data_IF_751368805739
#
_entry.id   IF_751368805739
#
_cell.length_a   1.000
_cell.length_b   1.000
_cell.length_c   1.000
_cell.angle_alpha   90.00
_cell.angle_beta   90.00
_cell.angle_gamma   90.00
#
_symmetry.space_group_name_H-M   'P 1'
#
loop_
_entity.id
_entity.type
_entity.pdbx_description
1 polymer ?
#
# COMPACT_ATOMS: atom_id res chain seq x y z
N UNK A 1 13.07 -13.68 43.10
CA UNK A 1 13.33 -12.04 43.43
C UNK A 1 15.04 -11.66 43.07
N UNK A 2 16.17 -11.90 43.73
CA UNK A 2 16.82 -11.67 43.04
C UNK A 2 17.80 -11.60 41.66
N UNK A 3 16.76 -12.24 40.52
CA UNK A 3 17.14 -12.02 39.46
C UNK A 3 16.42 -10.63 38.38
N UNK A 4 15.18 -10.55 38.98
CA UNK A 4 14.56 -9.51 38.77
C UNK A 4 15.35 -7.54 39.27
N UNK A 5 15.74 -7.87 40.20
CA UNK A 5 17.02 -6.47 40.75
C UNK A 5 17.81 -6.04 39.50
N UNK A 6 18.54 -7.32 38.60
CA UNK A 6 19.32 -7.18 37.99
C UNK A 6 19.07 -6.80 36.81
N UNK A 7 18.19 -7.26 36.35
CA UNK A 7 17.41 -6.78 34.73
C UNK A 7 17.02 -5.09 34.57
N UNK A 8 16.09 -5.19 36.16
CA UNK A 8 16.02 -3.40 36.31
C UNK A 8 17.33 -2.58 35.96
N UNK A 9 18.19 -2.50 36.71
CA UNK A 9 19.28 -1.95 36.67
C UNK A 9 20.22 -1.92 35.19
N UNK A 10 20.18 -3.22 34.97
CA UNK A 10 20.79 -3.22 32.99
C UNK A 10 19.86 -2.29 32.26
N UNK A 11 18.41 -2.43 32.53
CA UNK A 11 17.55 -1.22 31.55
C UNK A 11 17.77 0.15 31.86
N UNK A 12 18.29 0.44 33.59
CA UNK A 12 18.80 1.49 33.87
C UNK A 12 19.53 2.11 33.59
N UNK A 13 20.69 1.17 33.86
CA UNK A 13 22.24 2.06 33.08
C UNK A 13 21.86 1.80 31.36
N UNK A 14 21.32 1.14 30.63
CA UNK A 14 21.35 1.60 28.98
C UNK A 14 20.42 2.94 29.01
N UNK A 15 18.96 2.89 29.36
CA UNK A 15 18.56 4.44 29.85
C UNK A 15 19.55 5.53 29.73
N UNK A 16 20.15 5.45 30.78
CA UNK A 16 21.16 6.54 31.20
C UNK A 16 22.15 6.79 30.47
N UNK A 17 22.64 5.72 29.84
CA UNK A 17 23.55 5.99 28.91
C UNK A 17 23.00 6.27 27.51
N UNK A 18 21.85 6.09 27.17
CA UNK A 18 21.04 6.66 26.31
C UNK A 18 20.84 7.98 26.28
N UNK A 19 20.56 8.34 27.39
CA UNK A 19 20.10 9.89 27.98
C UNK A 19 21.64 10.68 27.53
N UNK A 20 22.89 10.52 28.48
CA UNK A 20 23.94 11.08 28.59
C UNK A 20 24.65 11.23 27.31
N UNK A 21 24.43 10.25 26.15
CA UNK A 21 24.79 10.28 24.97
C UNK A 21 24.15 11.37 24.17
N UNK A 22 22.98 11.67 24.40
CA UNK A 22 21.80 12.36 23.47
C UNK A 22 21.77 12.07 22.16
N UNK A 23 21.61 10.43 22.85
CA UNK A 23 20.99 9.97 21.02
C UNK A 23 20.11 10.23 20.54
N UNK A 24 19.23 10.76 21.54
CA UNK A 24 17.86 11.46 20.72
C UNK A 24 18.10 12.68 19.74
N UNK A 25 19.33 13.72 20.00
CA UNK A 25 19.88 14.60 19.08
C UNK A 25 20.41 14.28 18.29
N UNK A 26 21.37 13.48 18.32
CA UNK A 26 21.63 12.99 17.37
C UNK A 26 20.92 11.82 16.38
N UNK A 27 20.30 11.54 17.01
CA UNK A 27 19.11 10.72 15.76
C UNK A 27 18.38 11.50 15.09
N UNK A 28 18.20 13.10 16.05
CA UNK A 28 17.40 13.74 14.95
C UNK A 28 18.20 14.64 13.88
N UNK A 29 19.60 14.57 14.59
CA UNK A 29 19.58 15.23 13.17
C UNK A 29 20.21 14.85 12.14
N UNK A 30 20.39 13.25 12.44
CA UNK A 30 20.79 12.38 11.36
C UNK A 30 19.33 12.23 10.83
N UNK A 31 18.10 12.56 10.90
CA UNK A 31 16.60 12.06 10.17
C UNK A 31 16.65 13.55 9.69
N UNK A 32 16.80 14.84 10.25
CA UNK A 32 16.92 15.85 9.18
C UNK A 32 17.86 16.48 8.12
N UNK A 33 19.02 15.60 8.34
CA UNK A 33 20.36 15.67 7.17
C UNK A 33 20.26 14.74 6.00
N UNK A 34 19.69 13.43 6.52
CA UNK A 34 19.44 12.24 5.76
C UNK A 34 18.38 12.58 4.73
N UNK A 35 18.40 13.00 3.45
CA UNK A 35 17.00 12.73 2.16
C UNK A 35 16.76 11.27 2.27
N UNK A 36 17.88 10.24 2.40
CA UNK A 36 17.43 8.23 2.45
C UNK A 36 16.63 8.31 3.57
N UNK A 37 16.89 8.51 4.76
CA UNK A 37 16.23 8.40 6.19
C UNK A 37 14.54 8.95 5.88
N UNK A 38 14.25 10.47 5.44
CA UNK A 38 13.27 10.77 5.51
C UNK A 38 12.15 10.72 4.46
N UNK A 39 13.06 9.98 2.93
CA UNK A 39 12.03 9.23 2.45
C UNK A 39 11.96 7.84 2.98
N UNK A 40 12.43 6.51 3.69
CA UNK A 40 11.92 5.57 4.21
C UNK A 40 11.31 6.24 5.31
N UNK A 41 10.88 7.13 6.66
CA UNK A 41 10.10 7.43 7.18
C UNK A 41 8.47 8.10 6.71
N UNK A 42 8.91 8.81 5.24
CA UNK A 42 7.51 9.15 4.50
C UNK A 42 6.61 8.15 3.91
N UNK A 43 7.86 6.99 3.29
CA UNK A 43 7.10 5.29 3.18
C UNK A 43 6.51 4.62 4.30
N UNK A 44 7.13 4.79 5.06
CA UNK A 44 6.85 3.66 6.30
C UNK A 44 5.52 4.62 7.11
N UNK A 45 5.01 5.78 6.84
CA UNK A 45 3.87 6.48 6.99
C UNK A 45 2.76 6.12 6.50
N UNK A 46 3.25 5.92 4.90
CA UNK A 46 1.98 5.75 4.05
C UNK A 46 1.83 4.05 3.98
N UNK A 47 2.97 3.52 4.17
CA UNK A 47 2.66 2.01 4.34
C UNK A 47 1.82 1.67 5.51
N UNK A 48 1.85 2.56 6.89
CA UNK A 48 1.22 2.27 7.98
C UNK A 48 -0.15 2.55 7.49
N UNK A 49 -0.66 3.48 6.65
CA UNK A 49 -1.95 3.92 6.06
C UNK A 49 -2.72 2.96 5.56
N UNK A 50 -2.05 2.55 4.14
CA UNK A 50 -2.46 0.84 3.66
C UNK A 50 -2.56 0.12 4.39
N UNK A 51 -1.83 -0.16 5.35
CA UNK A 51 -2.18 -1.41 6.98
C UNK A 51 -3.32 -0.93 7.07
N UNK A 52 -3.71 0.64 7.56
CA UNK A 52 -4.87 0.20 8.20
C UNK A 52 -6.07 0.53 7.31
N UNK A 53 -5.93 0.49 5.64
CA UNK A 53 -7.15 0.40 5.06
C UNK A 53 -7.59 -0.68 4.69
N UNK A 54 -6.64 -1.98 4.50
CA UNK A 54 -6.31 -3.18 4.46
C UNK A 54 -5.85 -4.15 5.24
N UNK A 55 -6.19 -3.97 6.69
CA UNK A 55 -5.69 -4.88 7.91
C UNK A 55 -5.61 -6.09 8.06
N UNK A 56 -6.78 -6.57 7.50
CA UNK A 56 -6.97 -8.60 7.32
C UNK A 56 -6.26 -9.19 6.49
N UNK A 57 -6.20 -9.22 4.77
CA UNK A 57 -5.67 -9.32 3.68
C UNK A 57 -4.90 -9.05 3.25
N UNK A 58 -4.77 -7.41 3.27
CA UNK A 58 -3.75 -6.49 2.92
C UNK A 58 -3.96 -6.19 1.25
N UNK A 59 -2.83 -5.98 0.76
CA UNK A 59 -3.25 -5.19 -0.57
C UNK A 59 -2.54 -6.72 -1.74
N UNK A 60 -2.31 -7.56 -1.19
CA UNK A 60 -1.58 -8.44 -2.31
C UNK A 60 -0.01 -8.41 -2.25
N UNK A 61 0.33 -9.31 -3.15
CA UNK A 61 1.77 -10.24 -2.89
C UNK A 61 2.62 -9.22 -4.02
N UNK A 62 3.91 -8.39 -3.85
CA UNK A 62 4.57 -7.77 -4.55
C UNK A 62 3.84 -6.19 -5.48
N UNK A 63 2.69 -6.31 -4.28
CA UNK A 63 1.92 -4.79 -4.81
C UNK A 63 1.70 -3.43 -3.59
N UNK A 64 2.49 -3.87 -2.81
CA UNK A 64 3.00 -2.63 -1.87
C UNK A 64 3.35 -1.24 -2.91
N UNK A 65 4.44 -1.33 -3.32
CA UNK A 65 5.20 -0.20 -4.07
C UNK A 65 4.65 0.76 -5.07
N UNK A 66 3.86 -0.10 -5.60
CA UNK A 66 2.74 0.48 -6.88
C UNK A 66 1.66 0.80 -6.23
N UNK A 67 0.53 0.96 -4.97
CA UNK A 67 -0.11 0.93 -4.26
C UNK A 67 0.21 2.08 -3.11
N UNK A 68 1.57 1.89 -3.06
CA UNK A 68 1.70 2.88 -2.26
C UNK A 68 2.26 4.78 -3.40
N UNK A 69 2.56 4.26 -4.19
CA UNK A 69 2.84 5.72 -5.02
C UNK A 69 1.72 5.80 -5.67
N UNK A 70 0.99 5.32 -6.02
CA UNK A 70 -0.40 5.47 -6.46
C UNK A 70 -1.28 6.55 -5.50
N UNK A 71 -1.70 5.85 -4.15
CA UNK A 71 -2.69 6.56 -3.50
C UNK A 71 -2.28 6.72 -1.93
N UNK A 72 -0.94 6.71 -1.44
CA UNK A 72 0.02 7.30 -0.33
C UNK A 72 0.90 8.15 -0.20
N UNK A 73 1.61 8.17 -1.67
CA UNK A 73 2.95 8.73 -1.99
C UNK A 73 2.26 9.75 -1.63
N UNK A 74 3.12 11.02 -1.44
CA UNK A 74 3.16 12.45 -1.34
C UNK A 74 3.01 13.11 -3.13
N UNK A 75 2.15 14.22 -3.16
CA UNK A 75 2.02 14.45 -4.53
C UNK A 75 3.07 14.97 -5.69
N UNK A 76 4.08 15.59 -4.64
CA UNK A 76 4.92 16.44 -5.00
C UNK A 76 5.91 14.94 -5.63
N UNK A 77 6.08 14.46 -4.75
CA UNK A 77 7.08 12.99 -5.06
C UNK A 77 6.63 11.99 -6.30
N UNK A 78 7.95 11.94 -6.61
CA UNK A 78 8.18 11.07 -8.54
C UNK A 78 8.74 9.67 -8.49
N UNK A 79 9.16 9.67 -7.03
CA UNK A 79 10.34 8.54 -7.18
C UNK A 79 9.30 7.00 -6.67
N UNK A 80 9.60 5.54 -7.64
CA UNK A 80 8.43 4.95 -7.79
C UNK A 80 9.50 4.13 -6.86
N UNK A 81 8.44 3.44 -6.22
CA UNK A 81 9.07 2.65 -4.94
C UNK A 81 8.66 0.57 -5.62
N UNK A 82 9.63 -0.30 -5.32
CA UNK A 82 8.93 -1.84 -5.46
C UNK A 82 8.48 -2.53 -3.65
N UNK A 83 9.00 -1.52 -3.10
CA UNK A 83 8.80 -2.34 -1.42
C UNK A 83 8.57 -1.27 -0.99
N UNK A 84 8.23 -1.65 1.32
CA UNK A 84 8.36 -0.54 1.76
C UNK A 84 9.60 -0.48 2.65
N UNK A 85 10.61 -0.83 1.98
CA UNK A 85 12.31 -1.21 2.43
C UNK A 85 11.97 -1.19 4.00
N UNK A 86 10.95 -2.21 4.43
CA UNK A 86 11.33 -3.08 5.90
C UNK A 86 9.98 -4.06 5.65
N UNK A 87 10.82 -4.90 6.37
CA UNK A 87 9.83 -6.59 5.69
C UNK A 87 8.76 -6.61 6.87
N UNK A 88 8.95 -6.31 7.74
CA UNK A 88 7.49 -6.56 8.42
C UNK A 88 6.25 -5.70 7.83
N UNK A 89 6.56 -4.23 7.67
CA UNK A 89 6.12 -3.71 7.05
C UNK A 89 5.48 -3.81 5.78
N UNK A 90 5.84 -4.43 4.78
CA UNK A 90 6.17 -5.16 3.34
C UNK A 90 5.27 -6.71 3.62
N UNK A 91 5.12 -7.39 4.67
CA UNK A 91 4.00 -7.99 5.10
C UNK A 91 2.93 -7.51 5.60
N UNK A 92 2.72 -6.69 6.21
CA UNK A 92 1.54 -6.06 6.82
C UNK A 92 0.87 -5.15 5.32
N UNK A 93 1.66 -4.53 5.37
CA UNK A 93 0.84 -4.23 3.83
C UNK A 93 0.42 -5.17 2.41
N UNK A 94 1.16 -5.80 2.39
CA UNK A 94 0.90 -7.35 1.28
C UNK A 94 0.10 -8.03 1.50
N UNK A 95 0.12 -9.03 2.99
CA UNK A 95 -0.62 -9.78 3.31
C UNK A 95 -1.69 -9.44 4.47
N UNK A 96 -1.57 -8.33 5.13
CA UNK A 96 -2.41 -8.00 6.39
C UNK A 96 -1.27 -8.15 7.86
N UNK A 97 -2.31 -7.99 8.63
CA UNK A 97 -2.12 -8.02 10.36
C UNK A 97 -1.95 -9.18 10.66
N UNK A 98 -2.47 -10.44 10.43
CA UNK A 98 -2.62 -11.62 11.09
C UNK A 98 -1.45 -11.76 10.51
N UNK A 99 -0.95 -12.15 9.02
CA UNK A 99 0.05 -12.45 8.78
C UNK A 99 1.64 -11.90 9.31
N UNK A 100 1.47 -10.64 9.35
CA UNK A 100 2.49 -10.10 10.33
C UNK A 100 2.99 -10.74 12.15
N UNK A 101 1.75 -10.99 12.52
CA UNK A 101 1.33 -11.29 13.84
C UNK A 101 1.78 -12.86 13.82
N UNK A 102 1.61 -13.75 13.24
CA UNK A 102 1.90 -14.86 13.37
C UNK A 102 3.41 -15.03 13.16
N UNK A 103 3.87 -14.60 12.49
CA UNK A 103 5.59 -14.60 12.42
C UNK A 103 6.07 -13.59 13.10
N UNK A 104 6.09 -12.22 13.61
CA UNK A 104 6.11 -12.12 14.98
C UNK A 104 6.37 -12.60 15.93
N UNK A 105 5.04 -13.33 16.51
CA UNK A 105 4.57 -14.65 17.46
C UNK A 105 5.70 -15.65 17.78
N UNK A 106 5.84 -16.26 16.29
CA UNK A 106 7.05 -17.16 15.93
C UNK A 106 8.44 -17.00 16.16
N UNK A 107 8.78 -15.71 15.59
CA UNK A 107 10.38 -15.59 16.10
C UNK A 107 10.23 -14.86 17.32
N UNK A 108 9.84 -14.51 18.34
CA UNK A 108 9.68 -13.67 19.66
C UNK A 108 9.36 -15.55 20.16
N UNK A 109 8.86 -16.37 19.95
CA UNK A 109 8.71 -17.31 20.76
C UNK A 109 9.95 -17.92 20.50
N UNK A 110 10.64 -18.24 19.28
CA UNK A 110 11.75 -18.86 19.41
C UNK A 110 12.83 -18.08 20.26
N UNK A 111 13.23 -16.82 20.10
CA UNK A 111 14.15 -16.24 20.64
C UNK A 111 13.88 -16.56 22.25
N UNK A 112 12.22 -16.44 23.11
CA UNK A 112 12.12 -16.92 24.56
C UNK A 112 12.10 -18.26 24.58
N UNK A 113 12.33 -19.07 23.84
CA UNK A 113 12.33 -20.26 23.82
C UNK A 113 13.68 -21.00 24.28
N UNK A 114 14.56 -20.29 23.27
CA UNK A 114 15.94 -20.28 23.17
C UNK A 114 16.95 -19.71 24.44
N UNK A 115 16.14 -18.54 24.92
CA UNK A 115 16.38 -18.13 26.16
C UNK A 115 16.81 -18.86 27.69
N UNK A 116 14.91 -19.78 27.71
CA UNK A 116 14.63 -20.69 28.62
C UNK A 116 15.26 -21.81 28.53
N UNK A 117 15.50 -22.72 27.36
CA UNK A 117 15.98 -23.89 27.05
C UNK A 117 17.65 -23.81 27.53
N UNK A 118 18.32 -22.41 27.18
CA UNK A 118 20.17 -22.33 27.49
C UNK A 118 19.98 -22.63 29.09
N UNK A 119 19.36 -22.37 29.60
CA UNK A 119 19.29 -22.38 31.39
C UNK A 119 19.40 -24.11 31.65
N UNK A 120 18.61 -24.73 30.95
CA UNK A 120 18.34 -26.60 31.04
C UNK A 120 19.34 -27.56 30.39
N UNK A 121 20.32 -27.02 29.61
CA UNK A 121 21.37 -27.79 28.39
C UNK A 121 22.87 -27.63 28.86
N UNK A 122 23.38 -28.55 28.61
CA UNK A 122 24.98 -28.99 28.70
C UNK A 122 25.64 -27.38 28.35
N UNK A 123 26.94 -26.95 28.91
CA UNK A 123 27.36 -25.69 28.65
C UNK A 123 27.79 -25.42 26.89
N UNK A 124 27.91 -26.77 26.25
CA UNK A 124 27.88 -26.71 24.83
C UNK A 124 26.65 -26.69 24.20
N UNK A 125 25.36 -26.99 24.82
CA UNK A 125 23.75 -27.02 24.01
C UNK A 125 23.81 -25.32 24.62
N UNK A 126 24.18 -24.73 25.67
CA UNK A 126 23.98 -22.89 25.63
C UNK A 126 24.49 -22.03 24.96
N UNK A 127 25.71 -22.80 24.36
CA UNK A 127 26.29 -21.73 23.27
C UNK A 127 25.58 -21.72 22.10
N UNK A 128 25.31 -22.59 22.02
CA UNK A 128 24.29 -23.35 20.50
C UNK A 128 23.09 -22.41 20.56
N UNK A 129 22.03 -22.57 21.65
CA UNK A 129 21.28 -21.72 22.18
C UNK A 129 21.08 -20.66 22.02
N UNK A 130 21.97 -19.76 22.40
CA UNK A 130 22.33 -18.49 22.73
C UNK A 130 22.57 -18.14 21.37
N UNK A 131 23.37 -18.71 20.01
CA UNK A 131 24.07 -18.44 19.53
C UNK A 131 23.06 -18.36 18.54
N UNK A 132 21.82 -19.85 18.76
CA UNK A 132 20.61 -18.97 17.63
C UNK A 132 19.62 -18.01 17.80
N UNK A 133 19.68 -17.60 19.16
CA UNK A 133 18.38 -16.36 20.06
C UNK A 133 19.09 -15.16 19.64
N UNK A 134 20.48 -15.29 19.38
CA UNK A 134 20.93 -14.10 19.25
C UNK A 134 21.30 -13.53 17.40
N UNK A 135 21.24 -14.80 16.56
CA UNK A 135 20.94 -14.75 15.08
C UNK A 135 19.64 -14.17 14.59
N UNK A 136 18.38 -14.94 15.52
CA UNK A 136 17.60 -14.26 15.33
C UNK A 136 16.78 -12.73 15.73
N UNK A 137 17.63 -12.18 16.46
CA UNK A 137 17.62 -11.03 17.27
C UNK A 137 17.84 -10.31 15.87
N UNK A 138 19.42 -10.36 15.30
CA UNK A 138 19.90 -9.93 14.62
C UNK A 138 19.26 -9.56 13.38
N UNK A 139 18.54 -11.00 12.84
CA UNK A 139 18.12 -11.14 11.93
C UNK A 139 16.74 -10.17 12.06
N UNK A 140 15.77 -9.98 13.17
CA UNK A 140 15.01 -9.19 13.40
C UNK A 140 15.51 -7.85 12.79
N UNK A 141 16.66 -6.90 13.74
CA UNK A 141 16.56 -6.01 12.96
C UNK A 141 17.18 -5.65 11.86
N UNK A 142 17.72 -7.02 11.34
CA UNK A 142 17.95 -6.33 9.38
C UNK A 142 16.87 -6.20 8.79
N UNK A 143 15.88 -7.35 9.25
CA UNK A 143 14.71 -7.09 8.45
C UNK A 143 13.77 -5.44 8.93
N UNK A 144 14.08 -5.42 9.97
CA UNK A 144 12.87 -3.69 10.30
C UNK A 144 13.76 -2.83 9.67
N UNK A 145 15.05 -3.05 9.14
CA UNK A 145 15.65 -1.58 8.20
C UNK A 145 15.93 -1.66 7.28
N UNK A 146 15.65 -3.12 6.22
CA UNK A 146 15.52 -3.50 5.18
C UNK A 146 14.50 -4.66 4.66
N UNK A 147 14.19 -4.29 3.35
CA UNK A 147 13.40 -5.46 2.78
C UNK A 147 14.18 -7.00 2.44
N UNK A 148 14.64 -7.74 3.13
CA UNK A 148 15.41 -9.19 3.04
C UNK A 148 14.21 -10.30 3.15
N UNK A 149 13.80 -10.01 3.54
CA UNK A 149 13.09 -11.67 4.07
C UNK A 149 12.53 -11.88 2.79
N UNK A 150 11.80 -10.96 1.71
CA UNK A 150 10.88 -11.60 0.91
C UNK A 150 11.50 -12.22 -0.47
N UNK A 151 12.91 -11.93 -0.37
CA UNK A 151 13.95 -12.66 -1.31
C UNK A 151 14.84 -14.12 -0.36
N UNK A 152 14.22 -14.28 0.51
CA UNK A 152 15.31 -15.62 1.13
C UNK A 152 14.53 -16.46 2.01
N UNK A 153 13.91 -17.57 0.89
CA UNK A 153 13.59 -18.98 1.73
C UNK A 153 14.35 -19.44 2.65
N UNK A 154 15.77 -19.30 2.84
CA UNK A 154 17.00 -19.54 3.54
C UNK A 154 16.57 -19.68 5.01
N UNK A 155 16.22 -17.76 5.37
CA UNK A 155 16.25 -17.15 6.50
C UNK A 155 14.51 -17.64 7.15
N UNK A 156 13.79 -18.17 6.49
CA UNK A 156 12.45 -18.53 6.97
C UNK A 156 12.69 -20.04 7.07
N UNK A 157 13.33 -20.50 6.53
CA UNK A 157 13.79 -21.53 7.11
C UNK A 157 15.01 -21.70 8.22
N UNK A 158 15.64 -20.78 8.41
CA UNK A 158 16.98 -20.84 9.80
C UNK A 158 15.60 -20.84 10.91
N UNK A 159 14.56 -19.72 10.69
CA UNK A 159 13.26 -19.47 12.39
C UNK A 159 12.77 -20.68 12.06
N UNK A 160 12.37 -21.56 11.43
CA UNK A 160 11.78 -22.82 11.45
C UNK A 160 12.33 -23.85 11.97
N UNK A 161 13.80 -23.79 12.05
CA UNK A 161 15.14 -24.86 12.21
C UNK A 161 15.01 -24.32 14.00
N UNK A 162 15.30 -23.61 13.90
CA UNK A 162 15.32 -22.85 15.58
C UNK A 162 14.43 -23.40 16.40
N UNK A 163 12.92 -23.05 16.29
CA UNK A 163 11.72 -23.58 16.43
C UNK A 163 11.72 -25.06 16.82
N UNK A 164 11.80 -25.77 15.17
CA UNK A 164 12.10 -27.30 15.73
C UNK A 164 12.82 -27.71 16.33
N UNK A 165 14.02 -27.58 16.55
CA UNK A 165 15.26 -27.63 17.56
C UNK A 165 14.50 -27.32 19.05
N UNK A 166 14.40 -26.04 18.86
CA UNK A 166 14.01 -25.62 20.30
C UNK A 166 12.36 -26.47 20.99
N UNK A 167 11.08 -26.82 20.15
CA UNK A 167 10.67 -27.49 20.50
C UNK A 167 11.02 -28.96 20.74
N UNK A 168 12.05 -30.01 19.96
CA UNK A 168 12.34 -31.49 20.00
C UNK A 168 13.17 -31.32 21.76
N UNK A 169 14.32 -30.25 21.96
CA UNK A 169 14.57 -30.07 23.47
C UNK A 169 13.78 -30.15 24.33
N UNK A 170 12.56 -29.22 24.38
CA UNK A 170 11.50 -28.83 25.30
C UNK A 170 10.82 -30.14 25.36
N UNK A 171 10.28 -30.70 24.53
CA UNK A 171 9.47 -32.10 24.63
C UNK A 171 10.32 -33.72 25.56
N UNK A 172 11.45 -33.26 25.45
CA UNK A 172 12.14 -34.42 25.92
C UNK A 172 12.78 -34.15 27.71
N UNK A 173 12.29 -32.60 27.37
CA UNK A 173 12.12 -32.19 29.16
C UNK A 173 10.63 -31.91 29.19
N UNK A 174 9.79 -32.51 29.82
CA UNK A 174 8.54 -32.79 30.29
C UNK A 174 8.23 -31.72 31.21
N UNK A 175 9.19 -30.71 31.52
CA UNK A 175 8.49 -29.98 32.88
C UNK A 175 9.16 -28.35 32.57
N UNK A 176 9.28 -28.15 31.26
CA UNK A 176 8.96 -26.82 30.54
C UNK A 176 7.90 -26.16 30.49
N UNK A 177 7.78 -25.22 31.62
CA UNK A 177 6.28 -24.66 31.14
C UNK A 177 6.32 -23.95 29.91
N UNK A 178 5.77 -24.41 29.17
CA UNK A 178 5.53 -23.13 27.86
C UNK A 178 4.43 -22.35 27.74
N UNK A 179 3.27 -22.19 28.65
CA UNK A 179 2.44 -21.31 28.31
C UNK A 179 3.06 -19.69 28.76
N UNK A 180 4.37 -19.50 28.99
CA UNK A 180 4.70 -18.27 29.69
C UNK A 180 5.55 -17.46 28.80
N UNK A 181 6.24 -17.89 27.97
CA UNK A 181 7.16 -17.75 26.98
C UNK A 181 6.04 -17.89 25.26
N UNK A 182 4.88 -18.40 25.62
CA UNK A 182 4.27 -18.32 24.47
C UNK A 182 3.24 -17.26 24.43
N UNK A 183 2.35 -16.80 25.58
CA UNK A 183 1.63 -15.96 26.33
C UNK A 183 2.88 -14.05 26.17
N UNK A 184 3.70 -14.51 26.64
CA UNK A 184 4.69 -13.19 26.53
C UNK A 184 4.65 -12.49 24.83
N UNK A 185 5.11 -13.69 23.86
CA UNK A 185 5.31 -13.65 22.85
C UNK A 185 4.04 -13.34 21.99
N UNK A 186 2.71 -13.63 22.27
CA UNK A 186 1.62 -13.55 21.80
C UNK A 186 1.07 -12.00 22.34
N UNK A 187 1.68 -11.32 23.42
CA UNK A 187 1.13 -9.89 24.06
C UNK A 187 1.91 -8.81 23.14
N UNK A 188 3.32 -9.62 23.12
CA UNK A 188 4.17 -8.56 22.39
C UNK A 188 4.26 -8.43 20.76
N UNK A 189 3.13 -9.83 20.33
CA UNK A 189 3.21 -9.88 18.80
C UNK A 189 2.03 -8.78 18.02
N UNK A 190 0.92 -9.25 19.32
CA UNK A 190 -0.41 -8.28 19.72
C UNK A 190 -0.04 -7.01 19.87
N UNK A 191 0.31 -6.57 20.54
CA UNK A 191 0.55 -4.94 20.92
C UNK A 191 1.52 -4.09 19.75
N UNK A 192 2.59 -4.79 18.95
CA UNK A 192 2.97 -4.46 17.65
C UNK A 192 2.40 -4.32 16.63
N UNK A 193 1.27 -5.36 16.52
CA UNK A 193 0.18 -5.41 15.41
C UNK A 193 -0.60 -3.92 15.83
N UNK A 194 -0.92 -4.21 16.71
CA UNK A 194 -2.36 -3.15 17.68
C UNK A 194 -1.68 -1.57 17.27
N UNK A 195 -0.24 -1.36 17.31
CA UNK A 195 0.37 0.20 17.42
C UNK A 195 0.62 0.10 16.27
N UNK A 196 0.50 -0.62 15.18
CA UNK A 196 1.26 -0.44 13.86
C UNK A 196 -0.52 -0.07 12.94
N UNK A 197 -1.81 -1.12 13.10
CA UNK A 197 -3.00 -0.12 12.96
C UNK A 197 -2.65 1.03 13.49
N UNK A 198 -3.12 1.07 14.96
CA UNK A 198 -3.45 2.76 15.53
C UNK A 198 -2.67 3.97 15.09
N UNK A 199 -0.96 3.42 14.53
CA UNK A 199 -0.47 4.63 13.72
C UNK A 199 -1.08 4.74 12.14
N UNK A 200 -1.11 3.86 11.76
CA UNK A 200 -1.96 4.11 10.07
C UNK A 200 -3.49 4.93 10.52
N UNK A 201 -4.27 4.41 11.26
CA UNK A 201 -5.31 5.05 11.93
C UNK A 201 -5.17 6.96 11.82
N UNK A 202 -4.24 7.00 12.74
CA UNK A 202 -4.05 8.10 13.17
C UNK A 202 -3.67 9.57 12.09
N UNK A 203 -2.53 8.07 11.39
CA UNK A 203 -1.93 8.72 9.70
C UNK A 203 -3.07 9.47 8.18
N UNK A 204 -4.01 8.52 8.84
CA UNK A 204 -4.72 8.70 7.63
C UNK A 204 -5.65 9.94 7.83
N UNK A 205 -5.70 10.62 8.73
CA UNK A 205 -7.10 11.75 9.26
C UNK A 205 -6.35 13.31 9.07
N UNK A 206 -4.87 12.92 8.56
CA UNK A 206 -3.90 14.30 7.93
C UNK A 206 -4.10 14.63 6.91
N UNK A 207 -4.57 13.63 5.83
CA UNK A 207 -4.42 13.39 4.43
C UNK A 207 -5.36 14.49 3.83
N UNK A 208 -5.19 15.50 3.10
CA UNK A 208 -6.07 16.54 2.09
C UNK A 208 -7.23 15.77 1.44
N UNK A 209 -6.76 14.06 1.58
CA UNK A 209 -8.08 13.72 0.90
C UNK A 209 -8.00 12.27 1.55
N UNK A 210 -9.83 12.22 1.47
CA UNK A 210 -9.73 10.92 1.72
C UNK A 210 -10.24 10.06 0.52
N UNK A 211 -9.26 8.64 0.75
CA UNK A 211 -9.09 7.79 0.33
C UNK A 211 -10.15 6.23 0.77
N UNK A 212 -10.88 5.92 0.13
CA UNK A 212 -11.85 4.35 0.47
C UNK A 212 -11.99 3.09 -0.52
N UNK A 213 -11.68 2.03 -0.53
CA UNK A 213 -11.67 1.20 -1.33
C UNK A 213 -12.59 0.43 -0.90
N UNK A 214 -13.66 0.46 -2.01
CA UNK A 214 -15.09 -0.26 -2.13
C UNK A 214 -14.44 -1.45 -2.52
N UNK A 215 -15.61 -2.59 -2.84
CA UNK A 215 -15.77 -3.68 -3.06
C UNK A 215 -15.23 -3.89 -4.54
N UNK A 216 -14.79 -4.67 -5.63
CA UNK A 216 -14.69 -5.14 -6.63
C UNK A 216 -14.12 -3.96 -7.76
N UNK A 217 -12.84 -3.67 -6.65
CA UNK A 217 -11.98 -2.87 -7.15
C UNK A 217 -11.99 -1.52 -7.15
N UNK A 218 -12.89 -0.45 -6.67
CA UNK A 218 -13.21 0.48 -6.62
C UNK A 218 -12.87 1.49 -5.95
N UNK A 219 -12.17 2.75 -6.06
CA UNK A 219 -11.61 3.74 -5.06
C UNK A 219 -12.03 4.61 -4.93
N UNK A 220 -12.37 5.57 -3.86
CA UNK A 220 -13.44 6.62 -3.82
C UNK A 220 -12.83 7.64 -2.94
N UNK A 221 -12.42 8.84 -4.44
CA UNK A 221 -11.64 10.12 -3.50
C UNK A 221 -12.57 10.55 -3.12
N UNK A 222 -13.04 11.67 -1.63
CA UNK A 222 -13.45 12.21 -0.95
C UNK A 222 -12.73 13.50 -0.12
N UNK A 223 -13.15 14.49 -0.29
CA UNK A 223 -12.87 15.93 0.47
C UNK A 223 -12.84 15.24 2.08
N UNK A 224 -12.18 15.35 2.92
CA UNK A 224 -12.01 15.29 4.10
C UNK A 224 -13.67 15.76 5.00
N UNK A 225 -14.54 14.78 5.51
CA UNK A 225 -15.67 15.40 6.35
C UNK A 225 -16.96 15.17 5.43
N UNK A 226 -16.95 15.22 4.08
CA UNK A 226 -17.97 15.22 2.69
C UNK A 226 -18.90 14.04 3.61
N UNK A 227 -20.00 13.78 3.27
CA UNK A 227 -20.90 12.63 3.46
C UNK A 227 -20.85 12.05 1.75
N UNK A 228 -20.74 10.92 2.37
CA UNK A 228 -20.84 9.99 0.94
C UNK A 228 -21.91 10.08 0.12
N UNK A 229 -21.37 11.20 -1.14
CA UNK A 229 -22.85 11.28 -1.84
C UNK A 229 -22.63 9.86 -3.21
N UNK A 230 -23.16 10.46 -4.24
CA UNK A 230 -22.84 10.16 -5.35
C UNK A 230 -21.76 10.60 -5.89
N UNK A 231 -20.83 10.33 -6.46
CA UNK A 231 -19.25 10.87 -7.37
C UNK A 231 -20.00 11.79 -8.36
N UNK A 232 -19.18 12.88 -8.21
CA UNK A 232 -19.44 13.82 -9.60
C UNK A 232 -18.76 13.23 -10.62
N UNK A 233 -17.68 12.43 -10.65
CA UNK A 233 -17.26 12.24 -11.29
C UNK A 233 -16.34 10.83 -11.46
N UNK A 234 -16.88 9.52 -12.40
CA UNK A 234 -16.16 8.20 -12.37
C UNK A 234 -15.22 8.16 -13.40
N UNK A 235 -13.61 7.64 -12.88
CA UNK A 235 -12.81 7.61 -13.63
C UNK A 235 -12.18 6.25 -14.14
N UNK A 236 -12.19 5.87 -15.28
CA UNK A 236 -12.15 4.59 -15.62
C UNK A 236 -10.16 4.43 -16.48
N UNK A 237 -9.26 4.52 -15.38
CA UNK A 237 -7.94 4.62 -15.72
C UNK A 237 -7.63 3.74 -16.86
N UNK A 238 -6.93 3.52 -17.74
CA UNK A 238 -5.81 2.49 -18.81
C UNK A 238 -4.07 3.13 -18.04
N UNK A 239 -3.57 2.32 -17.94
CA UNK A 239 -2.32 2.38 -17.41
C UNK A 239 -1.37 2.49 -18.41
N UNK A 240 -2.08 2.36 -19.92
CA UNK A 240 -1.16 2.62 -21.30
C UNK A 240 -1.27 4.16 -21.66
N UNK A 241 -2.45 4.98 -21.21
CA UNK A 241 -2.64 6.53 -21.34
C UNK A 241 -2.36 7.11 -19.70
N UNK A 242 -2.59 7.10 -18.78
CA UNK A 242 -2.24 7.17 -17.60
C UNK A 242 -0.85 7.00 -17.26
N UNK A 243 -0.27 6.14 -17.44
CA UNK A 243 0.91 5.22 -17.06
C UNK A 243 0.72 4.60 -15.58
N UNK A 244 1.81 4.08 -15.26
CA UNK A 244 1.31 3.55 -13.88
C UNK A 244 1.39 3.87 -12.52
N UNK A 245 1.34 5.39 -12.47
CA UNK A 245 0.79 5.99 -11.17
C UNK A 245 -0.17 6.68 -11.88
N UNK A 246 -1.35 6.45 -12.08
CA UNK A 246 -2.95 7.19 -12.71
C UNK A 246 -2.90 7.49 -11.27
N UNK A 247 -3.20 6.60 -10.36
CA UNK A 247 -3.99 7.16 -9.04
C UNK A 247 -3.32 8.40 -8.40
N UNK A 248 -2.19 8.50 -8.57
CA UNK A 248 -0.98 9.92 -7.86
C UNK A 248 -1.47 11.22 -8.94
N UNK A 249 -1.75 10.75 -10.12
CA UNK A 249 -2.32 11.99 -11.21
C UNK A 249 -3.99 12.50 -10.84
N UNK A 250 -4.65 11.07 -10.75
CA UNK A 250 -6.01 11.69 -10.29
C UNK A 250 -6.13 11.76 -8.97
N UNK A 251 -5.37 11.93 -7.76
CA UNK A 251 -5.61 12.42 -6.89
C UNK A 251 -4.71 14.10 -6.72
N UNK A 252 -3.74 14.02 -7.67
CA UNK A 252 -3.64 15.26 -7.53
C UNK A 252 -4.45 16.39 -8.55
N UNK A 253 -5.17 15.82 -9.30
CA UNK A 253 -6.10 16.81 -10.11
C UNK A 253 -7.17 16.81 -9.28
N UNK A 254 -7.95 15.71 -8.59
CA UNK A 254 -9.12 15.97 -7.45
C UNK A 254 -8.59 16.97 -6.27
N UNK A 255 -7.27 17.14 -5.92
CA UNK A 255 -6.69 18.52 -5.28
C UNK A 255 -6.49 19.68 -5.32
N UNK A 256 -6.32 20.11 -7.24
CA UNK A 256 -6.80 21.19 -7.93
C UNK A 256 -7.83 21.41 -8.37
N UNK A 257 -8.89 20.94 -7.77
CA UNK A 257 -10.44 20.68 -8.46
C UNK A 257 -11.22 20.81 -7.30
N UNK A 258 -10.85 20.62 -5.98
CA UNK A 258 -11.69 20.11 -4.73
C UNK A 258 -12.67 21.32 -4.19
N UNK A 259 -12.57 22.63 -5.18
CA UNK A 259 -14.04 23.46 -5.07
C UNK A 259 -14.89 23.42 -6.02
N UNK A 260 -14.63 22.28 -6.98
CA UNK A 260 -15.69 22.00 -7.82
C UNK A 260 -16.27 20.44 -7.82
N UNK A 261 -15.61 19.51 -6.89
CA UNK A 261 -15.49 18.09 -7.02
C UNK A 261 -15.74 17.62 -5.46
N UNK A 262 -17.06 17.35 -5.19
CA UNK A 262 -16.90 16.67 -4.06
C UNK A 262 -16.55 15.28 -3.70
N UNK A 263 -16.40 14.65 -4.46
CA UNK A 263 -16.32 12.57 -4.95
C UNK A 263 -16.00 12.47 -6.31
N UNK A 264 -14.74 11.76 -6.06
CA UNK A 264 -14.26 10.88 -7.69
C UNK A 264 -14.44 9.38 -7.28
N UNK A 265 -15.29 8.81 -8.17
CA UNK A 265 -14.80 7.17 -7.76
C UNK A 265 -13.41 6.63 -9.34
N UNK A 266 -12.71 5.81 -8.75
CA UNK A 266 -12.28 5.28 -9.38
C UNK A 266 -12.34 4.16 -9.69
N UNK A 267 -12.41 3.33 -10.82
CA UNK A 267 -12.89 2.11 -11.17
C UNK A 267 -11.06 1.50 -12.00
N UNK A 268 -11.01 0.48 -10.97
CA UNK A 268 -9.37 0.54 -11.40
C UNK A 268 -9.03 -0.84 -12.66
N UNK A 269 -8.22 -0.93 -13.50
CA UNK A 269 -8.26 -2.06 -14.30
C UNK A 269 -7.84 -3.72 -14.15
N UNK A 270 -9.44 -3.97 -13.76
CA UNK A 270 -9.98 -4.98 -13.67
C UNK A 270 -11.11 -5.74 -12.90
N UNK A 271 -11.61 -4.02 -12.71
CA UNK A 271 -13.10 -4.29 -12.28
C UNK A 271 -13.86 -4.30 -12.97
N UNK A 272 -15.48 -4.50 -12.43
CA UNK A 272 -16.23 -4.50 -13.44
C UNK A 272 -17.20 -3.13 -13.84
N UNK A 273 -17.35 -2.97 -14.65
CA UNK A 273 -17.94 -1.27 -15.28
C UNK A 273 -19.49 -1.50 -14.56
N UNK A 274 -20.05 -2.07 -14.31
CA UNK A 274 -21.49 -2.00 -13.63
C UNK A 274 -21.40 -1.05 -12.40
N UNK A 275 -20.39 -1.09 -11.71
CA UNK A 275 -20.17 -0.26 -10.27
C UNK A 275 -19.93 1.61 -10.58
N UNK A 276 -20.51 1.80 -11.64
CA UNK A 276 -20.06 3.53 -12.29
C UNK A 276 -21.32 4.25 -11.56
N UNK A 277 -20.84 4.48 -10.54
CA UNK A 277 -22.05 4.76 -9.53
C UNK A 277 -22.16 7.09 -9.98
N UNK A 278 -23.20 7.31 -10.35
CA UNK A 278 -23.18 8.87 -10.60
C UNK A 278 -22.40 9.07 -11.54
N UNK A 279 -22.85 10.75 -11.80
CA UNK A 279 -21.71 11.58 -12.31
C UNK A 279 -21.52 11.45 -13.85
N UNK A 280 -20.25 11.95 -14.16
CA UNK A 280 -20.26 11.63 -15.23
C UNK A 280 -19.45 10.64 -15.62
N UNK A 281 -18.82 10.15 -16.30
CA UNK A 281 -18.21 9.08 -16.59
C UNK A 281 -16.89 9.07 -17.37
N UNK A 282 -15.35 9.11 -17.24
CA UNK A 282 -14.39 9.41 -17.85
C UNK A 282 -13.52 8.30 -18.26
N UNK A 283 -13.62 7.83 -19.63
CA UNK A 283 -13.07 6.40 -20.15
C UNK A 283 -11.78 6.56 -20.51
N UNK A 284 -10.44 6.11 -20.17
CA UNK A 284 -9.41 6.00 -20.92
C UNK A 284 -8.98 5.07 -21.76
N UNK A 285 -8.23 4.70 -22.66
CA UNK A 285 -7.98 3.82 -23.28
C UNK A 285 -8.67 2.74 -23.94
N UNK A 286 -8.43 1.28 -23.89
CA UNK A 286 -8.91 0.26 -24.39
C UNK A 286 -10.06 -0.39 -23.99
N UNK A 287 -10.64 0.18 -22.67
CA UNK A 287 -11.40 -0.32 -22.06
C UNK A 287 -12.92 -0.16 -22.50
N UNK A 288 -13.13 0.74 -23.61
CA UNK A 288 -14.65 0.60 -24.25
C UNK A 288 -15.36 0.03 -24.89
N UNK A 289 -14.37 -1.57 -25.06
CA UNK A 289 -14.83 -2.97 -26.00
C UNK A 289 -14.81 -4.00 -24.44
N UNK A 290 -14.53 -3.29 -23.52
CA UNK A 290 -14.93 -4.38 -22.19
C UNK A 290 -16.26 -4.02 -21.48
N UNK A 291 -17.05 -2.89 -21.85
CA UNK A 291 -18.14 -2.84 -20.95
C UNK A 291 -18.73 -4.02 -22.24
N UNK A 292 -19.50 -4.42 -20.92
CA UNK A 292 -20.13 -6.04 -21.56
C UNK A 292 -21.89 -5.28 -22.16
N UNK A 293 -22.71 -5.81 -21.92
CA UNK A 293 -23.76 -5.56 -22.59
C UNK A 293 -24.60 -4.56 -21.80
N UNK A 294 -24.35 -4.28 -20.91
CA UNK A 294 -24.90 -3.01 -19.24
C UNK A 294 -23.83 -1.86 -19.56
N UNK A 295 -24.27 -0.76 -20.70
CA UNK A 295 -23.55 0.44 -20.78
C UNK A 295 -24.01 1.07 -19.55
N UNK A 296 -23.27 2.26 -18.83
CA UNK A 296 -23.61 3.00 -17.81
C UNK A 296 -24.76 3.61 -17.96
N UNK A 297 -25.61 3.92 -17.03
CA UNK A 297 -27.38 4.32 -17.08
C UNK A 297 -27.72 5.66 -18.01
N UNK A 298 -28.44 5.22 -18.82
CA UNK A 298 -28.65 6.03 -20.16
C UNK A 298 -28.80 7.29 -20.28
N UNK A 299 -28.91 8.69 -18.51
CA UNK A 299 -28.38 9.50 -18.53
C UNK A 299 -26.84 9.94 -17.72
N UNK A 300 -26.13 8.94 -17.87
CA UNK A 300 -24.71 9.41 -17.23
C UNK A 300 -23.79 9.63 -19.01
N UNK A 301 -23.24 10.69 -18.53
CA UNK A 301 -22.57 11.66 -19.83
C UNK A 301 -21.41 10.75 -19.97
N UNK A 302 -21.13 9.87 -21.14
CA UNK A 302 -19.49 9.20 -21.08
C UNK A 302 -18.78 10.27 -21.82
N UNK A 303 -17.31 10.08 -21.37
CA UNK A 303 -16.31 10.89 -22.13
C UNK A 303 -15.57 9.88 -22.45
N UNK A 304 -14.88 9.40 -23.84
CA UNK A 304 -14.04 8.77 -24.27
C UNK A 304 -12.33 9.33 -24.62
N UNK A 305 -11.90 9.21 -23.94
CA UNK A 305 -10.10 9.63 -24.37
C UNK A 305 -9.25 8.20 -25.26
N UNK A 306 -8.55 8.71 -25.79
CA UNK A 306 -8.26 7.96 -26.82
C UNK A 306 -8.32 6.92 -26.59
N UNK A 307 -9.47 6.46 -26.93
CA UNK A 307 -10.28 4.73 -27.27
C UNK A 307 -9.81 4.17 -28.45
N UNK A 308 -9.14 2.80 -28.00
CA UNK A 308 -9.00 1.92 -29.14
C UNK A 308 -9.54 1.30 -30.42
N UNK A 309 -10.53 0.97 -30.17
CA UNK A 309 -11.85 0.73 -31.03
C UNK A 309 -13.28 1.32 -30.76
N UNK A 310 -13.69 1.55 -31.84
CA UNK A 310 -15.47 1.78 -31.79
C UNK A 310 -15.61 0.85 -30.92
N UNK A 311 -17.10 1.27 -29.88
CA UNK A 311 -17.64 0.37 -29.17
C UNK A 311 -18.76 -0.73 -30.45
N UNK A 312 -18.69 -2.12 -29.93
CA UNK A 312 -19.95 -2.96 -30.82
C UNK A 312 -20.98 -2.68 -31.04
N UNK A 313 -21.39 -2.09 -29.80
CA UNK A 313 -22.81 -2.01 -28.85
C UNK A 313 -23.23 -0.64 -29.28
N UNK A 314 -24.36 -0.56 -29.76
CA UNK A 314 -24.88 1.24 -29.49
C UNK A 314 -24.45 2.11 -28.21
N UNK A 315 -23.73 3.12 -28.09
CA UNK A 315 -23.33 3.67 -26.89
C UNK A 315 -23.46 4.87 -26.92
N UNK A 316 -24.13 5.95 -25.61
CA UNK A 316 -24.63 7.38 -26.42
C UNK A 316 -22.65 7.96 -25.74
N UNK A 317 -22.40 8.53 -26.37
CA UNK A 317 -21.01 9.15 -26.24
C UNK A 317 -21.20 10.50 -26.12
N UNK A 318 -20.98 11.69 -25.21
CA UNK A 318 -21.13 12.95 -25.12
C UNK A 318 -19.84 13.62 -25.52
N UNK A 319 -18.86 13.13 -25.46
CA UNK A 319 -17.52 13.77 -26.11
C UNK A 319 -16.61 12.76 -26.44
N UNK A 320 -15.78 12.71 -27.18
CA UNK A 320 -14.75 11.51 -28.02
C UNK A 320 -13.43 12.92 -27.84
N UNK A 321 -12.61 12.60 -26.87
CA UNK A 321 -11.01 12.70 -27.36
C UNK A 321 -10.18 11.94 -28.00
N UNK A 322 -9.03 12.49 -29.02
CA UNK A 322 -8.70 11.63 -29.98
C UNK A 322 -7.01 12.57 -30.14
N UNK A 323 -5.97 11.40 -30.06
CA UNK A 323 -5.01 12.33 -30.39
C UNK A 323 -4.46 12.74 -31.34
N UNK A 324 -3.53 13.70 -31.68
CA UNK A 324 -3.48 14.76 -32.66
C UNK A 324 -2.64 13.57 -33.55
N UNK A 325 -1.24 12.61 -32.97
CA UNK A 325 -0.41 12.22 -33.62
C UNK A 325 -1.57 10.50 -33.67
N UNK A 326 -1.72 9.90 -34.56
CA UNK A 326 -2.57 8.06 -34.51
C UNK A 326 -1.84 7.22 -35.07
N UNK A 327 -0.45 6.86 -33.79
CA UNK A 327 0.45 6.37 -34.02
C UNK A 327 -0.36 4.58 -34.07
N UNK A 328 -1.37 4.66 -33.83
CA UNK A 328 -2.14 3.20 -33.87
C UNK A 328 -2.72 2.94 -35.29
N UNK A 329 -3.53 3.97 -35.89
CA UNK A 329 -4.39 4.39 -36.84
C UNK A 329 -5.52 3.89 -36.56
N UNK A 330 -6.27 4.45 -35.40
CA UNK A 330 -7.38 4.16 -35.14
C UNK A 330 -8.29 5.40 -34.62
N UNK A 331 -7.77 6.98 -34.74
CA UNK A 331 -8.05 8.00 -34.93
C UNK A 331 -9.03 7.50 -36.10
N UNK A 332 -9.13 7.72 -37.66
CA UNK A 332 -9.64 7.65 -38.39
C UNK A 332 -11.08 6.87 -38.52
N UNK A 333 -11.19 5.33 -37.62
CA UNK A 333 -12.25 4.69 -37.69
C UNK A 333 -13.03 5.34 -36.50
N UNK A 334 -12.83 5.81 -35.49
CA UNK A 334 -13.63 6.92 -34.42
C UNK A 334 -14.14 8.11 -35.26
N UNK A 335 -13.03 9.10 -36.10
CA UNK A 335 -13.95 9.76 -36.52
C UNK A 335 -14.84 9.55 -37.78
N UNK A 336 -14.75 8.64 -38.33
CA UNK A 336 -15.75 8.07 -39.13
C UNK A 336 -17.28 7.60 -38.24
N UNK A 337 -16.59 6.78 -37.11
CA UNK A 337 -18.05 6.36 -36.24
C UNK A 337 -18.55 7.71 -35.77
N UNK A 338 -18.06 8.88 -35.04
CA UNK A 338 -17.78 10.27 -33.97
C UNK A 338 -18.70 11.27 -35.33
N UNK A 339 -19.10 11.24 -37.04
CA UNK A 339 -19.84 11.71 -37.72
C UNK A 339 -21.10 11.19 -37.87
N UNK A 340 -20.73 9.86 -37.30
CA UNK A 340 -22.04 8.94 -37.66
C UNK A 340 -23.21 9.22 -36.50
N UNK A 341 -22.95 9.66 -35.75
CA UNK A 341 -23.55 9.43 -34.25
C UNK A 341 -23.80 10.61 -34.07
N UNK A 342 -23.07 11.41 -34.73
CA UNK A 342 -22.89 13.10 -34.34
C UNK A 342 -22.29 13.17 -33.14
N UNK A 343 -21.27 13.04 -32.25
CA UNK A 343 -20.51 12.94 -31.23
C UNK A 343 -19.68 14.03 -31.40
N UNK A 344 -19.48 15.23 -30.67
CA UNK A 344 -18.12 16.32 -30.82
C UNK A 344 -16.85 15.16 -30.35
N UNK A 345 -15.82 15.89 -30.95
CA UNK A 345 -14.83 15.35 -31.20
C UNK A 345 -13.48 16.54 -30.66
N UNK A 346 -12.36 16.27 -29.94
CA UNK A 346 -12.14 17.43 -29.33
C UNK A 346 -10.36 16.57 -29.29
N UNK A 347 -9.24 17.03 -30.14
CA UNK A 347 -8.13 16.63 -30.18
C UNK A 347 -7.42 16.62 -29.27
N UNK A 348 -6.36 16.56 -29.04
CA UNK A 348 -5.27 16.18 -27.33
C UNK A 348 -3.72 16.42 -28.58
N UNK A 349 -3.00 17.01 -27.62
CA UNK A 349 -2.03 16.96 -28.53
C UNK A 349 -0.77 15.59 -27.96
N UNK A 350 -0.26 15.26 -28.90
CA UNK A 350 0.98 14.26 -28.73
C UNK A 350 0.60 13.03 -29.39
N UNK A 351 0.99 11.83 -29.18
CA UNK A 351 0.64 10.65 -29.54
C UNK A 351 -0.19 9.65 -28.72
N UNK A 352 -1.08 10.25 -27.87
CA UNK A 352 -2.50 9.36 -26.48
C UNK A 352 -2.08 8.50 -25.96
N UNK A 353 -0.33 9.31 -26.03
CA UNK A 353 0.10 8.99 -23.64
C UNK A 353 -0.34 10.26 -23.40
N UNK A 354 -1.38 10.52 -22.07
CA UNK A 354 -1.87 11.56 -21.80
C UNK A 354 -0.97 11.69 -20.39
N UNK A 355 -0.44 13.23 -21.33
CA UNK A 355 0.46 14.40 -20.13
C UNK A 355 -0.40 14.79 -18.46
N UNK A 356 0.25 15.58 -18.14
CA UNK A 356 -0.87 15.96 -16.72
C UNK A 356 -1.53 17.09 -17.62
N UNK A 357 -0.70 18.04 -18.54
CA UNK A 357 -2.03 19.18 -19.32
C UNK A 357 -2.98 18.32 -19.76
N UNK A 358 -2.72 17.44 -20.80
CA UNK A 358 -3.74 16.99 -21.65
C UNK A 358 -4.80 16.01 -20.43
N UNK A 359 -4.46 15.79 -19.58
CA UNK A 359 -5.58 15.24 -18.43
C UNK A 359 -6.44 15.77 -18.20
N UNK A 360 -5.75 17.31 -17.43
CA UNK A 360 -6.70 18.05 -17.00
C UNK A 360 -7.39 19.32 -18.13
N UNK A 361 -6.80 19.05 -19.32
CA UNK A 361 -7.89 19.76 -20.12
C UNK A 361 -9.15 18.72 -20.59
N UNK A 362 -8.93 17.56 -20.27
CA UNK A 362 -9.94 16.82 -20.04
C UNK A 362 -11.38 16.69 -18.64
N UNK A 363 -11.07 16.97 -17.28
CA UNK A 363 -11.32 17.51 -16.59
C UNK A 363 -11.94 18.69 -16.36
N UNK A 364 -11.12 19.75 -17.12
CA UNK A 364 -12.35 20.98 -17.24
C UNK A 364 -13.36 20.82 -18.30
N UNK A 365 -13.53 20.32 -18.85
CA UNK A 365 -14.28 19.86 -19.91
C UNK A 365 -15.56 19.39 -18.94
N UNK A 366 -15.53 18.41 -18.57
CA UNK A 366 -16.17 17.57 -17.27
C UNK A 366 -16.47 18.69 -16.14
N UNK A 367 -16.04 19.47 -16.04
CA UNK A 367 -16.42 20.30 -15.07
C UNK A 367 -17.59 21.68 -15.51
N UNK A 368 -16.62 22.21 -16.37
CA UNK A 368 -17.60 23.58 -17.46
C UNK A 368 -18.82 23.26 -17.99
N UNK A 369 -18.76 21.93 -18.84
CA UNK A 369 -19.75 21.40 -19.26
C UNK A 369 -21.45 21.24 -18.03
#
# INVERSE_FOLDING_TARGET
MKSMKNTGLRIFVILVALIATNAWGRFSLAVQGDKSVTNRLTLWAGGAKMVADKPVLGWGNGSAGLNYDNWYQDLSSQTMHGSMVNSYLNIAVEWGLPALGLILFFLLAGILLCHRLAGLVSPSGRGLLAGAGAMMVFFTMVNACYSTIYNSLPLALLAAGVLIIAGFYGGRKRHIALPGPMLLSFSISLFCVLSLYLFGLASIGKDPVRISHAAAGTIWLCKPGAPQKAPDLTIVPDYKILGPCHGRRIRKLFCENMDYLHAIQVVEPGAELNNCDGGRVVVLGARVGSWGTRPPKDNQGVILVCPVAPPSAPMKIQLLFLPQADRWHVAEAWRSWARQNKCPVVFLEGDGILDEAGFQKVIDYCIDS
#
